data_IF_662557705341
#
_entry.id   IF_662557705341
#
_cell.length_a   1.000
_cell.length_b   1.000
_cell.length_c   1.000
_cell.angle_alpha   90.00
_cell.angle_beta   90.00
_cell.angle_gamma   90.00
#
_symmetry.space_group_name_H-M   'P 1'
#
loop_
_entity.id
_entity.type
_entity.pdbx_description
1 polymer ?
#
# COMPACT_ATOMS: atom_id res chain seq x y z
N UNK A 1 7.55 -19.30 4.87
CA UNK A 1 7.92 -18.96 5.72
C UNK A 1 7.66 -17.56 5.51
N UNK A 2 7.60 -17.09 7.18
CA UNK A 2 7.28 -15.86 7.65
C UNK A 2 8.07 -14.98 8.33
N UNK A 3 8.57 -13.97 8.36
CA UNK A 3 8.77 -13.15 9.51
C UNK A 3 8.08 -12.11 10.55
N UNK A 4 8.58 -12.60 11.43
CA UNK A 4 7.16 -12.07 12.59
C UNK A 4 8.13 -10.67 13.04
N UNK A 5 7.32 -9.47 13.33
CA UNK A 5 7.96 -8.50 14.39
C UNK A 5 6.77 -8.29 15.23
N UNK A 6 7.64 -7.98 16.33
CA UNK A 6 6.06 -7.33 17.66
C UNK A 6 6.67 -6.10 17.95
N UNK A 7 5.52 -5.61 18.64
CA UNK A 7 5.48 -4.11 18.74
C UNK A 7 5.09 -3.85 20.29
N UNK A 8 5.82 -2.80 21.07
CA UNK A 8 5.26 -2.43 21.72
C UNK A 8 5.69 -0.54 22.58
N UNK A 9 4.11 -0.62 22.56
CA UNK A 9 3.79 1.21 22.88
C UNK A 9 2.50 1.67 22.15
N UNK A 10 2.27 3.01 22.20
CA UNK A 10 1.07 3.04 21.52
C UNK A 10 1.11 4.40 21.13
N UNK A 11 0.97 5.14 19.55
CA UNK A 11 0.93 6.66 19.37
C UNK A 11 -0.24 6.91 19.98
N UNK A 12 0.18 8.36 20.89
CA UNK A 12 -1.38 9.15 21.21
C UNK A 12 -1.57 10.02 19.89
N UNK A 13 -3.17 10.08 20.12
CA UNK A 13 -3.96 11.41 19.23
C UNK A 13 -3.99 12.29 20.15
N UNK A 14 -4.07 13.88 19.28
CA UNK A 14 -4.27 14.89 20.53
C UNK A 14 -6.06 15.50 20.74
N UNK A 15 -6.44 14.26 20.35
CA UNK A 15 -8.24 14.05 20.19
C UNK A 15 -8.46 12.95 20.41
N UNK A 16 -9.49 12.60 20.96
CA UNK A 16 -10.11 11.55 20.71
C UNK A 16 -10.94 11.01 19.57
N UNK A 17 -10.99 10.02 18.69
CA UNK A 17 -11.71 9.78 17.51
C UNK A 17 -13.08 9.70 17.80
N UNK A 18 -13.75 10.14 16.30
CA UNK A 18 -15.35 10.01 16.38
C UNK A 18 -15.36 8.47 16.56
N UNK A 19 -16.79 7.90 17.37
CA UNK A 19 -17.15 6.37 17.44
C UNK A 19 -17.43 5.69 15.90
N UNK A 20 -17.73 6.39 14.69
CA UNK A 20 -17.94 6.20 13.54
C UNK A 20 -16.30 5.97 12.23
N UNK A 21 -15.21 6.90 12.78
CA UNK A 21 -13.73 6.74 12.65
C UNK A 21 -13.40 5.24 13.24
N UNK A 22 -13.65 5.05 14.64
CA UNK A 22 -13.35 4.11 15.41
C UNK A 22 -13.83 3.07 14.72
N UNK A 23 -14.93 3.33 14.50
CA UNK A 23 -15.30 2.04 13.95
C UNK A 23 -15.06 1.27 12.41
N UNK A 24 -14.91 2.24 11.40
CA UNK A 24 -14.11 2.36 9.94
C UNK A 24 -12.60 1.84 10.26
N UNK A 25 -11.74 2.61 10.74
CA UNK A 25 -10.46 1.99 11.12
C UNK A 25 -10.54 0.51 11.79
N UNK A 26 -11.36 0.05 12.52
CA UNK A 26 -11.02 -1.50 12.99
C UNK A 26 -11.63 -2.45 11.63
N UNK A 27 -13.08 -1.77 10.87
CA UNK A 27 -13.08 -2.41 9.95
C UNK A 27 -12.14 -2.79 8.71
N UNK A 28 -11.70 -1.50 8.82
CA UNK A 28 -10.42 -0.97 7.75
C UNK A 28 -9.38 -2.47 7.88
N UNK A 29 -8.80 -2.23 9.14
CA UNK A 29 -7.87 -3.54 9.40
C UNK A 29 -8.15 -4.87 9.53
N UNK A 30 -9.39 -4.99 9.97
CA UNK A 30 -9.75 -6.47 9.85
C UNK A 30 -10.24 -6.91 8.50
N UNK A 31 -10.13 -6.20 7.14
CA UNK A 31 -9.82 -6.57 5.95
C UNK A 31 -9.38 -7.03 5.47
N UNK A 32 -8.99 -8.06 4.24
CA UNK A 32 -7.62 -8.01 3.96
C UNK A 32 -7.91 -6.51 2.34
N UNK A 33 -7.05 -6.09 2.37
CA UNK A 33 -6.31 -5.12 1.45
C UNK A 33 -6.41 -5.65 0.22
N UNK A 34 -7.30 -5.34 -0.85
CA UNK A 34 -7.17 -6.46 -2.48
C UNK A 34 -7.61 -5.35 -3.31
N UNK A 35 -6.98 -5.18 -4.33
CA UNK A 35 -7.08 -4.26 -5.61
C UNK A 35 -8.78 -5.01 -6.24
N UNK A 36 -9.66 -3.89 -6.24
CA UNK A 36 -11.01 -4.53 -6.44
C UNK A 36 -11.59 -3.46 -7.49
N UNK A 37 -12.56 -4.31 -8.45
CA UNK A 37 -13.16 -3.18 -9.30
C UNK A 37 -14.17 -2.46 -9.03
N UNK A 38 -13.93 -0.86 -8.92
CA UNK A 38 -14.55 -0.11 -8.46
C UNK A 38 -15.81 -0.05 -8.97
N UNK A 39 -15.96 -0.33 -10.59
CA UNK A 39 -17.20 -0.12 -10.85
C UNK A 39 -18.52 -0.95 -10.37
N UNK A 40 -18.15 -2.42 -9.94
CA UNK A 40 -18.93 -3.16 -9.23
C UNK A 40 -19.21 -2.41 -7.80
N UNK A 41 -18.45 -1.80 -7.25
CA UNK A 41 -18.60 -1.47 -5.74
C UNK A 41 -19.39 0.03 -5.97
N UNK A 42 -19.85 0.43 -6.73
CA UNK A 42 -20.77 1.80 -6.85
C UNK A 42 -21.66 1.96 -6.33
N UNK A 43 -22.27 0.52 -5.91
CA UNK A 43 -23.81 0.44 -5.40
C UNK A 43 -23.51 -0.59 -4.22
N UNK A 44 -22.81 -1.17 -3.75
CA UNK A 44 -22.45 -1.76 -3.07
C UNK A 44 -22.60 -0.91 -1.45
N UNK A 45 -23.36 -1.30 -0.66
CA UNK A 45 -23.71 -0.90 0.34
C UNK A 45 -22.15 -0.71 1.59
N UNK A 46 -21.67 0.29 2.11
CA UNK A 46 -20.84 0.40 3.08
C UNK A 46 -20.66 1.46 3.79
N UNK A 47 -21.48 0.99 4.99
CA UNK A 47 -22.15 1.86 5.99
C UNK A 47 -20.80 2.43 6.90
N UNK A 48 -19.84 1.54 7.37
CA UNK A 48 -18.79 2.35 7.88
C UNK A 48 -18.07 3.18 7.11
N UNK A 49 -17.53 3.19 5.54
CA UNK A 49 -17.06 3.98 4.69
C UNK A 49 -17.91 5.41 4.86
N UNK A 50 -19.18 5.08 4.70
CA UNK A 50 -19.90 6.12 4.23
C UNK A 50 -20.35 7.07 5.97
N UNK A 51 -20.38 6.47 6.79
CA UNK A 51 -20.34 7.19 7.92
C UNK A 51 -19.35 8.31 8.28
N UNK A 52 -17.75 7.96 7.61
CA UNK A 52 -16.93 8.78 7.76
C UNK A 52 -16.64 9.85 6.52
N UNK A 53 -17.37 9.87 5.08
CA UNK A 53 -17.12 10.16 4.16
C UNK A 53 -16.69 9.79 2.94
N UNK A 54 -15.99 8.69 3.24
CA UNK A 54 -14.40 8.27 2.38
C UNK A 54 -15.53 8.16 0.87
N UNK A 55 -14.60 8.07 -0.20
CA UNK A 55 -14.81 7.51 -1.35
C UNK A 55 -14.50 6.41 -1.58
N UNK A 56 -14.42 5.48 -2.69
CA UNK A 56 -13.88 3.94 -2.51
C UNK A 56 -12.62 4.35 -2.58
N UNK A 57 -11.75 4.98 -2.30
CA UNK A 57 -10.64 5.24 -2.80
C UNK A 57 -9.74 4.34 -3.83
N UNK A 58 -8.72 4.78 -4.75
CA UNK A 58 -8.29 3.98 -5.75
C UNK A 58 -8.39 2.44 -5.79
N UNK A 59 -8.35 1.78 -6.76
CA UNK A 59 -8.87 0.10 -6.87
C UNK A 59 -9.53 -0.19 -5.52
N UNK A 60 -10.44 0.27 -5.09
CA UNK A 60 -11.54 0.36 -4.18
C UNK A 60 -10.76 -0.15 -2.45
N UNK A 61 -9.78 0.69 -2.48
CA UNK A 61 -8.84 0.77 -1.18
C UNK A 61 -9.62 0.91 -0.01
N UNK A 62 -10.53 1.98 -0.02
CA UNK A 62 -11.10 2.36 1.50
C UNK A 62 -12.50 1.63 1.66
N UNK A 63 -12.79 0.30 0.56
CA UNK A 63 -13.79 -0.58 1.17
C UNK A 63 -13.46 -1.62 2.24
N UNK A 64 -14.53 -1.88 3.17
CA UNK A 64 -15.04 -2.45 4.59
C UNK A 64 -15.42 -3.41 4.47
N UNK A 65 -16.19 -3.12 3.99
CA UNK A 65 -17.89 -4.32 4.14
C UNK A 65 -17.86 -5.84 3.94
N UNK A 66 -16.32 -6.68 4.86
CA UNK A 66 -16.30 -7.85 4.67
C UNK A 66 -17.46 -8.57 4.62
N UNK A 67 -18.69 -8.38 5.01
CA UNK A 67 -19.65 -9.15 5.48
C UNK A 67 -19.85 -9.07 3.68
N UNK A 68 -20.39 -8.29 3.04
CA UNK A 68 -20.74 -8.12 1.70
C UNK A 68 -19.68 -9.34 0.97
N UNK A 69 -18.59 -9.19 1.05
CA UNK A 69 -17.48 -9.72 0.38
C UNK A 69 -17.29 -11.24 0.61
N UNK A 70 -17.76 -11.80 1.78
CA UNK A 70 -18.20 -13.34 2.64
C UNK A 70 -19.13 -13.91 1.80
N UNK A 71 -20.61 -12.85 1.84
CA UNK A 71 -22.11 -13.63 1.12
C UNK A 71 -21.13 -13.47 -0.74
N UNK A 72 -20.97 -12.82 -1.44
CA UNK A 72 -20.41 -12.90 -2.83
C UNK A 72 -19.68 -13.45 -3.04
N UNK A 73 -18.24 -13.64 -2.64
CA UNK A 73 -17.52 -15.16 -2.88
C UNK A 73 -16.22 -13.79 -3.54
N UNK A 74 -16.14 -12.77 -2.76
CA UNK A 74 -14.93 -11.95 -3.30
C UNK A 74 -15.26 -11.27 -4.89
N UNK A 75 -16.41 -11.16 -5.21
CA UNK A 75 -16.50 -11.14 -6.96
C UNK A 75 -16.05 -9.64 -7.62
N UNK A 76 -15.56 -8.86 -6.31
CA UNK A 76 -15.10 -7.23 -6.43
C UNK A 76 -13.61 -7.68 -6.92
N UNK A 77 -13.12 -8.42 -5.91
CA UNK A 77 -11.89 -8.67 -5.91
C UNK A 77 -11.10 -9.22 -7.87
N UNK A 78 -10.47 -7.87 -7.83
CA UNK A 78 -9.80 -8.33 -9.38
C UNK A 78 -8.07 -9.45 -8.52
N UNK A 79 -7.64 -9.22 -8.39
CA UNK A 79 -6.40 -9.84 -7.44
C UNK A 79 -5.96 -9.88 -5.96
N UNK A 80 -6.59 -10.76 -5.59
CA UNK A 80 -6.68 -11.25 -4.12
C UNK A 80 -5.20 -10.94 -3.28
N UNK A 81 -3.97 -11.29 -3.82
CA UNK A 81 -3.06 -11.33 -3.82
C UNK A 81 -2.02 -9.73 -3.66
N UNK A 82 -2.63 -8.76 -4.33
CA UNK A 82 -2.17 -7.75 -4.64
C UNK A 82 -3.40 -6.49 -3.78
N UNK A 83 -2.68 -5.65 -3.15
CA UNK A 83 -3.17 -4.90 -2.58
C UNK A 83 -3.51 -3.54 -3.44
N UNK A 84 -4.54 -2.72 -3.05
CA UNK A 84 -4.97 -1.51 -3.99
C UNK A 84 -3.35 -0.68 -4.19
N UNK A 85 -2.78 -0.31 -5.23
CA UNK A 85 -1.51 0.28 -6.06
C UNK A 85 -1.23 1.35 -5.05
N UNK A 86 -2.00 1.78 -4.28
CA UNK A 86 -1.49 2.93 -3.66
C UNK A 86 -1.41 3.03 -1.84
N UNK A 87 -1.60 1.18 -1.67
CA UNK A 87 -1.69 0.56 -0.27
C UNK A 87 -0.32 -0.07 0.10
N UNK A 88 0.63 -0.07 1.04
CA UNK A 88 1.29 -0.84 1.50
C UNK A 88 1.36 -2.74 1.37
N UNK A 89 0.20 -2.86 1.82
CA UNK A 89 0.26 -4.82 1.56
C UNK A 89 -0.97 -5.36 1.56
N UNK A 90 -1.16 -6.41 1.70
CA UNK A 90 -2.55 -7.21 2.34
C UNK A 90 -3.39 -6.88 3.51
N UNK A 91 -2.55 -6.32 4.47
CA UNK A 91 -3.20 -6.66 5.74
C UNK A 91 -2.20 -4.86 6.57
N UNK A 92 -3.09 -4.37 7.21
CA UNK A 92 -3.04 -3.29 7.99
C UNK A 92 -2.90 -3.72 9.65
N UNK A 93 -2.59 -3.49 10.36
CA UNK A 93 -2.51 -3.94 11.71
C UNK A 93 -1.88 -2.85 13.02
N UNK A 94 -2.10 -2.01 12.87
CA UNK A 94 -2.66 -0.58 13.33
C UNK A 94 -4.37 -0.56 13.19
N UNK A 95 -4.46 -0.65 14.81
CA UNK A 95 -6.35 0.23 15.13
C UNK A 95 -6.22 1.04 16.04
N UNK A 96 -7.29 1.61 16.07
CA UNK A 96 -7.64 2.67 17.47
C UNK A 96 -7.63 1.94 18.52
N UNK A 97 -6.91 2.15 19.73
CA UNK A 97 -7.10 2.04 21.26
C UNK A 97 -8.65 1.82 21.31
N UNK A 98 -9.16 0.60 22.28
CA UNK A 98 -10.50 1.18 22.45
C UNK A 98 -11.12 2.52 23.35
N UNK A 99 -10.35 3.28 23.61
CA UNK A 99 -10.70 4.33 24.03
C UNK A 99 -10.78 5.38 23.20
N UNK A 100 -10.30 5.44 22.02
CA UNK A 100 -9.99 6.04 20.81
C UNK A 100 -9.32 7.17 20.97
N UNK A 101 -8.39 7.12 21.61
CA UNK A 101 -7.21 8.09 21.90
C UNK A 101 -5.75 8.15 21.30
N UNK A 102 -5.54 6.80 20.46
CA UNK A 102 -4.17 6.42 20.34
C UNK A 102 -4.72 5.53 19.18
N UNK A 103 -3.40 5.20 18.53
CA UNK A 103 -2.96 3.90 17.52
C UNK A 103 -1.85 3.16 18.26
N UNK A 104 -2.79 1.53 17.57
CA UNK A 104 -1.50 0.51 18.49
C UNK A 104 -1.36 -0.57 17.47
N UNK A 105 -0.77 -1.46 17.69
CA UNK A 105 -0.63 -2.73 16.89
C UNK A 105 -2.07 -4.09 17.53
N UNK A 106 -2.33 -4.68 16.34
CA UNK A 106 -3.53 -5.04 16.99
C UNK A 106 -2.93 -6.90 17.75
N UNK A 107 -1.50 -6.68 17.59
CA UNK A 107 -1.03 -8.34 18.56
C UNK A 107 -1.17 -8.95 17.39
N UNK A 108 -1.17 -9.37 16.00
CA UNK A 108 -1.52 -10.24 15.10
C UNK A 108 -0.16 -10.37 14.13
N UNK A 109 0.44 -11.32 14.18
CA UNK A 109 1.85 -11.70 13.63
C UNK A 109 2.31 -11.23 11.73
N UNK A 110 3.69 -11.16 11.42
CA UNK A 110 3.85 -10.86 10.20
C UNK A 110 3.14 -9.47 9.53
N UNK A 111 3.28 -8.62 10.10
CA UNK A 111 2.69 -7.42 9.93
C UNK A 111 4.11 -6.67 8.92
N UNK A 112 4.19 -6.78 7.74
CA UNK A 112 4.48 -6.19 6.46
C UNK A 112 4.19 -4.82 6.13
N UNK A 113 5.42 -4.24 5.60
CA UNK A 113 5.26 -2.73 5.50
C UNK A 113 4.85 -1.82 6.91
N UNK A 114 4.89 -2.17 8.35
CA UNK A 114 4.45 -1.81 9.54
C UNK A 114 4.35 0.02 9.17
N UNK A 115 6.16 0.33 9.18
CA UNK A 115 5.97 1.94 8.59
C UNK A 115 5.39 2.93 7.94
N UNK A 116 4.96 2.14 6.63
CA UNK A 116 4.01 2.75 5.69
C UNK A 116 2.65 2.79 5.96
N UNK A 117 2.56 1.53 6.58
CA UNK A 117 1.20 1.34 7.04
C UNK A 117 0.48 2.55 7.83
N UNK A 118 1.54 3.34 8.71
CA UNK A 118 1.41 4.04 9.75
C UNK A 118 1.44 5.41 8.93
N UNK A 119 2.06 5.63 7.94
CA UNK A 119 2.15 7.23 6.98
C UNK A 119 1.31 6.87 6.40
N UNK A 120 0.38 5.80 5.99
CA UNK A 120 -1.15 5.37 4.72
C UNK A 120 -1.63 6.16 6.06
N UNK A 121 -2.38 5.68 7.10
CA UNK A 121 -3.04 6.09 8.06
C UNK A 121 -3.36 7.68 8.42
N UNK A 122 -1.56 8.41 8.84
CA UNK A 122 -1.65 9.34 8.90
C UNK A 122 -2.20 10.32 7.92
N UNK A 123 -1.72 10.39 6.23
CA UNK A 123 -2.08 10.85 5.00
C UNK A 123 -3.42 10.91 4.85
N UNK A 124 -3.77 9.48 5.20
CA UNK A 124 -5.59 9.40 4.18
C UNK A 124 -6.28 9.60 5.16
N UNK A 125 -6.54 9.16 6.33
CA UNK A 125 -7.48 9.05 7.37
C UNK A 125 -7.22 10.27 8.81
N UNK A 126 -6.22 10.06 8.98
CA UNK A 126 -6.12 11.17 10.75
C UNK A 126 -6.00 12.31 10.17
N UNK A 127 -5.05 12.90 9.27
CA UNK A 127 -4.75 14.16 8.40
C UNK A 127 -6.07 15.11 7.92
N UNK A 128 -6.74 14.38 7.23
CA UNK A 128 -7.89 14.32 6.75
C UNK A 128 -8.98 14.99 7.30
N UNK A 129 -8.30 14.20 8.68
CA UNK A 129 -10.37 14.14 9.79
C UNK A 129 -9.87 15.45 10.69
N UNK A 130 -8.42 15.67 10.24
CA UNK A 130 -7.85 16.76 11.44
C UNK A 130 -6.92 16.22 12.81
N UNK A 131 -6.65 15.23 12.51
CA UNK A 131 -5.83 14.75 13.84
C UNK A 131 -4.30 15.06 13.63
N UNK A 132 -3.90 14.89 14.71
CA UNK A 132 -2.18 14.77 14.87
C UNK A 132 -1.71 13.62 16.24
N UNK A 133 -1.15 12.53 15.23
CA UNK A 133 -0.58 11.49 15.86
C UNK A 133 0.93 11.67 16.26
N UNK A 134 0.81 11.58 17.49
CA UNK A 134 2.78 11.50 18.18
C UNK A 134 2.70 9.76 19.09
N UNK A 135 4.12 9.93 19.64
CA UNK A 135 4.27 8.88 20.06
C UNK A 135 5.96 8.21 19.40
N UNK A 136 5.96 7.51 20.44
CA UNK A 136 7.16 5.95 20.55
C UNK A 136 6.73 4.32 20.58
N UNK A 137 7.09 4.02 19.71
CA UNK A 137 6.72 2.29 19.35
C UNK A 137 8.09 1.88 19.36
N UNK A 138 8.52 0.75 20.24
CA UNK A 138 9.17 -0.21 19.65
C UNK A 138 9.03 -1.59 19.14
N UNK A 139 10.12 -1.76 18.22
CA UNK A 139 9.76 -3.45 17.88
C UNK A 139 11.14 -3.99 18.05
N UNK A 140 10.51 -5.08 17.85
CA UNK A 140 11.66 -6.68 17.46
C UNK A 140 11.21 -7.58 16.67
N UNK A 141 12.13 -7.96 15.98
CA UNK A 141 12.18 -8.89 14.85
C UNK A 141 11.78 -10.18 15.38
N UNK A 142 12.37 -11.48 14.69
CA UNK A 142 12.39 -12.49 15.12
C UNK A 142 13.97 -13.07 15.65
N UNK A 143 14.88 -12.05 15.32
CA UNK A 143 16.45 -11.93 15.98
C UNK A 143 16.23 -10.91 17.05
N UNK A 144 16.99 -11.21 18.26
CA UNK A 144 17.04 -10.29 19.27
C UNK A 144 17.57 -8.64 19.13
N UNK A 145 18.13 -8.73 18.29
CA UNK A 145 19.52 -7.65 17.86
C UNK A 145 18.51 -6.67 16.69
N UNK A 146 17.50 -7.64 15.71
CA UNK A 146 16.48 -7.02 15.15
C UNK A 146 15.26 -5.84 16.13
N UNK A 147 16.07 -4.90 16.36
CA UNK A 147 15.41 -3.73 17.22
C UNK A 147 15.53 -2.50 16.74
N UNK A 148 14.33 -2.10 17.02
CA UNK A 148 14.33 -0.46 16.51
C UNK A 148 12.76 0.27 17.18
N UNK A 149 12.93 1.38 16.89
CA UNK A 149 11.68 2.45 17.28
C UNK A 149 10.95 3.10 16.35
N UNK A 150 9.81 3.06 16.46
CA UNK A 150 8.97 4.40 15.47
C UNK A 150 8.65 5.19 16.45
N UNK A 151 9.47 6.43 16.00
CA UNK A 151 8.98 8.00 16.42
C UNK A 151 8.01 8.73 15.59
N UNK A 152 6.98 9.00 16.15
CA UNK A 152 6.14 10.30 15.31
C UNK A 152 6.00 11.38 15.92
N UNK A 153 6.00 12.48 15.38
CA UNK A 153 5.48 13.70 15.96
C UNK A 153 4.99 14.53 15.26
N UNK A 154 3.66 15.22 15.35
CA UNK A 154 2.69 15.91 14.57
C UNK A 154 2.58 15.17 13.41
N UNK A 155 2.62 14.27 13.34
CA UNK A 155 1.76 13.38 11.93
C UNK A 155 3.50 13.10 11.36
N UNK A 156 4.22 13.85 11.73
CA UNK A 156 5.75 13.53 10.74
C UNK A 156 6.81 12.12 11.18
N UNK A 157 7.04 11.16 10.98
CA UNK A 157 7.74 10.00 10.66
C UNK A 157 9.38 10.51 11.15
N UNK A 158 9.83 11.07 12.18
CA UNK A 158 11.11 11.06 13.01
C UNK A 158 12.21 10.02 12.68
N UNK A 159 11.78 8.95 13.29
CA UNK A 159 12.90 7.67 13.40
C UNK A 159 11.81 6.58 12.75
N UNK A 160 12.03 5.72 11.89
CA UNK A 160 13.01 6.02 11.12
C UNK A 160 13.23 7.20 10.27
N UNK A 161 14.51 7.74 10.37
CA UNK A 161 14.60 9.03 8.89
C UNK A 161 15.15 8.94 7.76
N UNK A 162 14.79 10.19 6.94
CA UNK A 162 15.11 10.18 6.00
C UNK A 162 14.53 8.95 4.34
N UNK A 163 13.13 8.76 4.83
CA UNK A 163 12.91 8.15 4.19
C UNK A 163 11.34 8.04 3.88
N UNK A 164 10.44 8.57 3.07
CA UNK A 164 9.22 8.21 2.86
C UNK A 164 9.03 6.78 2.46
N UNK A 165 8.44 6.12 3.32
CA UNK A 165 8.24 4.76 2.99
C UNK A 165 7.40 3.93 2.32
N UNK A 166 6.07 4.86 2.69
CA UNK A 166 4.60 4.95 2.11
C UNK A 166 5.22 4.82 0.52
N UNK A 167 5.75 6.26 0.11
CA UNK A 167 5.82 6.59 -1.27
C UNK A 167 7.20 5.56 -1.74
N UNK A 168 8.31 5.12 -1.29
CA UNK A 168 8.65 4.08 -1.56
C UNK A 168 8.28 2.67 -2.08
N UNK A 169 6.94 2.60 -1.32
CA UNK A 169 6.19 1.39 -1.83
C UNK A 169 5.58 1.43 -2.39
N UNK A 170 4.90 2.31 -3.26
CA UNK A 170 3.73 2.58 -3.92
C UNK A 170 3.91 3.60 -5.41
N UNK A 171 5.36 4.22 -5.36
CA UNK A 171 5.57 4.75 -6.40
C UNK A 171 6.11 3.73 -7.36
N UNK A 172 5.55 4.37 -8.54
CA UNK A 172 6.04 3.36 -10.37
C UNK A 172 7.59 3.74 -9.96
N UNK A 173 8.30 2.87 -11.00
CA UNK A 173 9.25 2.90 -11.20
C UNK A 173 9.70 3.70 -12.87
N UNK A 174 10.62 4.60 -12.48
CA UNK A 174 11.11 6.31 -12.85
C UNK A 174 12.13 5.17 -14.50
N UNK A 175 11.86 4.88 -15.79
CA UNK A 175 12.67 4.88 -16.70
C UNK A 175 12.84 6.49 -17.64
N UNK A 176 14.11 6.18 -18.10
CA UNK A 176 14.14 6.65 -19.80
C UNK A 176 12.88 6.60 -20.97
N UNK A 177 12.60 7.38 -21.52
CA UNK A 177 11.49 7.66 -21.96
C UNK A 177 11.79 6.61 -23.66
N UNK A 178 12.64 6.22 -23.47
CA UNK A 178 13.05 5.46 -24.80
C UNK A 178 12.47 4.11 -24.20
N UNK A 179 12.92 3.66 -22.75
CA UNK A 179 12.34 2.48 -22.42
C UNK A 179 10.68 2.57 -21.94
N UNK A 180 10.46 3.60 -21.93
CA UNK A 180 9.02 3.30 -21.60
C UNK A 180 8.14 3.09 -22.72
N UNK A 181 8.96 4.00 -23.94
CA UNK A 181 8.10 3.57 -25.25
C UNK A 181 8.29 2.43 -25.93
N UNK A 182 9.50 1.22 -25.76
CA UNK A 182 9.43 0.61 -25.67
C UNK A 182 8.49 -1.28 -24.34
N UNK A 183 8.26 -0.84 -23.55
CA UNK A 183 7.18 -0.81 -22.66
C UNK A 183 5.99 -1.00 -23.47
N UNK A 184 5.69 0.00 -23.37
CA UNK A 184 4.08 0.54 -24.15
C UNK A 184 4.36 0.00 -25.50
N UNK A 185 5.31 -0.31 -26.48
CA UNK A 185 4.75 -0.92 -27.62
C UNK A 185 4.73 -2.49 -26.81
N UNK A 186 5.58 -3.21 -26.51
CA UNK A 186 5.54 -4.56 -26.05
C UNK A 186 4.10 -4.99 -24.97
N UNK A 187 4.14 -3.58 -24.59
CA UNK A 187 2.04 -4.12 -23.76
C UNK A 187 1.05 -4.11 -25.23
N UNK A 188 1.30 -3.16 -25.70
CA UNK A 188 0.28 -3.31 -27.24
C UNK A 188 0.14 -4.34 -28.06
N UNK A 189 1.56 -4.91 -27.82
CA UNK A 189 1.82 -6.04 -28.87
C UNK A 189 0.51 -7.36 -27.87
N UNK A 190 0.93 -7.81 -26.62
CA UNK A 190 0.94 -8.63 -25.61
C UNK A 190 1.28 -8.30 -24.40
N UNK A 191 -0.02 -7.66 -23.39
CA UNK A 191 0.75 -7.21 -22.38
C UNK A 191 1.28 -8.31 -21.70
N UNK A 192 0.82 -9.92 -21.63
CA UNK A 192 1.18 -10.83 -21.12
C UNK A 192 2.57 -11.36 -21.18
N UNK A 193 3.20 -10.55 -22.23
CA UNK A 193 4.84 -10.83 -22.49
C UNK A 193 5.95 -10.26 -21.19
N UNK A 194 5.11 -9.42 -20.61
CA UNK A 194 5.89 -8.65 -19.62
C UNK A 194 6.17 -9.39 -18.44
N UNK A 195 5.32 -10.36 -17.94
CA UNK A 195 5.40 -11.39 -17.38
C UNK A 195 6.47 -12.13 -17.36
N UNK A 196 7.54 -12.61 -18.22
CA UNK A 196 8.50 -12.95 -18.66
C UNK A 196 9.32 -12.58 -19.48
N UNK A 197 10.48 -11.57 -18.29
CA UNK A 197 11.67 -10.73 -18.99
C UNK A 197 12.58 -10.99 -19.87
N UNK A 198 12.86 -12.57 -20.01
CA UNK A 198 13.41 -13.27 -21.84
C UNK A 198 12.38 -12.52 -22.89
N UNK A 199 11.02 -13.14 -22.95
CA UNK A 199 10.38 -12.50 -23.79
C UNK A 199 9.80 -10.73 -23.49
N UNK A 200 10.58 -10.28 -22.95
CA UNK A 200 10.28 -9.20 -22.61
C UNK A 200 11.43 -8.45 -23.93
N UNK A 201 12.35 -8.78 -23.71
CA UNK A 201 13.59 -8.78 -23.70
C UNK A 201 13.43 -8.52 -25.35
N UNK A 202 13.41 -9.71 -26.32
CA UNK A 202 13.34 -10.39 -27.41
C UNK A 202 12.33 -9.38 -28.06
N UNK A 203 10.96 -9.52 -27.37
CA UNK A 203 10.25 -8.70 -28.28
C UNK A 203 10.59 -7.11 -27.94
N UNK A 204 11.05 -6.31 -27.39
CA UNK A 204 11.24 -5.35 -27.09
C UNK A 204 13.12 -4.84 -28.40
N UNK A 205 13.21 -5.89 -28.73
CA UNK A 205 14.52 -5.95 -29.72
C UNK A 205 13.78 -5.99 -31.00
N UNK A 206 12.81 -7.06 -31.49
CA UNK A 206 11.74 -6.85 -32.49
C UNK A 206 10.59 -6.17 -32.64
N UNK A 207 10.73 -5.02 -31.81
CA UNK A 207 10.01 -3.75 -32.06
C UNK A 207 10.94 -3.17 -32.30
N UNK A 208 12.30 -2.90 -32.14
CA UNK A 208 13.28 -2.22 -32.60
C UNK A 208 13.72 -0.64 -31.68
N UNK A 209 13.15 -1.13 -30.25
CA UNK A 209 13.95 -1.18 -28.55
C UNK A 209 14.81 -1.80 -28.09
N UNK A 210 15.87 -1.65 -28.20
CA UNK A 210 17.34 -2.14 -28.00
C UNK A 210 17.75 -1.44 -26.79
N UNK A 211 17.31 -0.33 -26.13
CA UNK A 211 17.39 0.34 -24.96
C UNK A 211 16.33 -0.45 -24.02
N UNK A 212 15.34 -1.00 -24.47
CA UNK A 212 14.20 -1.24 -23.35
C UNK A 212 14.96 -2.54 -22.81
N UNK A 213 15.43 -3.70 -24.04
CA UNK A 213 15.86 -4.82 -23.71
C UNK A 213 17.23 -4.99 -22.47
N UNK A 214 18.08 -4.01 -23.13
CA UNK A 214 19.23 -3.85 -22.36
C UNK A 214 19.10 -3.03 -20.53
N UNK A 215 18.19 -2.42 -20.54
CA UNK A 215 17.68 -1.72 -19.58
C UNK A 215 16.94 -2.86 -18.42
N UNK A 216 16.19 -3.54 -19.01
CA UNK A 216 15.62 -4.95 -18.58
C UNK A 216 16.64 -5.67 -18.24
N UNK A 217 17.84 -5.80 -18.59
CA UNK A 217 18.84 -7.08 -18.41
C UNK A 217 19.49 -6.29 -17.02
N UNK A 218 19.77 -5.48 -17.09
CA UNK A 218 20.73 -4.67 -16.47
C UNK A 218 19.72 -4.06 -15.14
N UNK A 219 18.86 -4.48 -15.29
CA UNK A 219 17.45 -3.57 -13.83
C UNK A 219 16.58 -4.66 -13.66
N UNK A 220 17.17 -5.97 -13.19
CA UNK A 220 16.09 -7.26 -13.46
C UNK A 220 15.02 -6.90 -11.92
N UNK A 221 15.84 -6.62 -10.66
CA UNK A 221 14.97 -6.21 -9.65
C UNK A 221 14.27 -5.18 -9.95
N UNK A 222 14.38 -3.76 -10.72
CA UNK A 222 13.18 -3.06 -10.69
C UNK A 222 12.39 -2.88 -11.86
N UNK A 223 12.47 -3.90 -12.58
CA UNK A 223 11.99 -4.43 -13.74
C UNK A 223 10.82 -5.11 -12.89
N UNK A 224 10.56 -6.12 -12.33
CA UNK A 224 10.14 -7.22 -11.07
C UNK A 224 9.36 -6.14 -10.76
N UNK A 225 9.51 -5.05 -10.10
CA UNK A 225 8.57 -4.20 -9.25
C UNK A 225 7.44 -3.07 -10.30
N UNK A 226 7.94 -2.72 -11.26
CA UNK A 226 7.68 -1.94 -11.88
C UNK A 226 6.79 -3.00 -13.03
N UNK A 227 6.76 -3.88 -13.42
CA UNK A 227 5.23 -4.78 -13.39
C UNK A 227 4.44 -4.51 -12.24
N UNK A 228 4.54 -5.09 -11.29
CA UNK A 228 3.40 -4.41 -10.46
C UNK A 228 3.45 -2.94 -9.96
N UNK A 229 4.26 -2.29 -10.32
CA UNK A 229 3.88 -0.59 -9.93
C UNK A 229 3.66 0.42 -10.91
N UNK A 230 4.02 -0.28 -12.42
CA UNK A 230 3.78 0.54 -13.22
C UNK A 230 5.04 1.26 -13.59
N UNK A 231 5.32 1.62 -15.09
CA UNK A 231 7.21 2.44 -15.16
C UNK A 231 6.54 3.84 -15.47
N UNK A 232 7.37 4.79 -15.06
CA UNK A 232 6.95 6.36 -15.76
C UNK A 232 8.13 6.75 -16.18
N UNK A 233 8.05 8.08 -16.99
CA UNK A 233 9.46 8.59 -17.57
C UNK A 233 10.02 9.83 -16.25
N UNK A 234 11.14 10.15 -16.68
CA UNK A 234 11.74 10.96 -15.21
C UNK A 234 11.49 12.48 -15.04
N UNK A 235 10.34 12.79 -16.95
CA UNK A 235 9.66 14.33 -16.79
C UNK A 235 8.81 14.86 -16.04
N UNK A 236 7.78 13.60 -15.40
CA UNK A 236 6.85 13.41 -15.08
C UNK A 236 6.30 13.71 -13.12
N UNK A 237 7.47 14.29 -13.11
CA UNK A 237 7.26 14.33 -11.37
C UNK A 237 7.64 15.97 -10.95
N UNK A 238 7.82 16.99 -12.29
CA UNK A 238 7.85 17.97 -12.33
C UNK A 238 6.60 18.74 -11.69
#
# INVERSE_FOLDING_TARGET
MGYTTTFDGVFTLNQRLFDSQVLYLLAFAGTRRVRRDVTLLQNVPDPAREAVGLPLGKDGGYFVNQQWDQETDWISAIDYNKPPIDQPSLWCQWIPTSDGNGIQWDGGEKFYHYIAWLQYLMIHFLEPWGYQLSGEVKWQGEDPTDTGHIIVENNQLIQPAGVDFLKEITSPIIVPRTVLQGFNAIQAADKTILYSWIAAERMAIELGYPETAQWIESNLDKYGIGIERGFVEVDQLS
#
